data_IF_247642505290
#
_entry.id   IF_247642505290
#
_cell.length_a   1.000
_cell.length_b   1.000
_cell.length_c   1.000
_cell.angle_alpha   90.00
_cell.angle_beta   90.00
_cell.angle_gamma   90.00
#
_symmetry.space_group_name_H-M   'P 1'
#
loop_
_entity.id
_entity.type
_entity.pdbx_description
1 polymer ?
#
# COMPACT_ATOMS: atom_id res chain seq x y z
N UNK A 1 2.07 -5.98 -8.74
CA UNK A 1 1.64 -4.88 -9.96
C UNK A 1 3.03 -4.12 -9.89
N UNK A 2 3.17 -3.54 -8.54
CA UNK A 2 4.33 -2.70 -8.13
C UNK A 2 5.58 -3.20 -8.69
N UNK A 3 5.65 -4.79 -8.24
CA UNK A 3 7.51 -5.05 -7.94
C UNK A 3 7.20 -6.12 -9.66
N UNK A 4 6.41 -5.45 -10.46
CA UNK A 4 6.06 -5.84 -12.00
C UNK A 4 6.33 -4.93 -12.84
N UNK A 5 6.17 -3.76 -12.15
CA UNK A 5 6.63 -2.28 -12.96
C UNK A 5 5.30 -2.06 -13.53
N UNK A 6 3.91 -2.89 -13.19
CA UNK A 6 2.81 -2.16 -13.84
C UNK A 6 1.92 -1.64 -12.95
N UNK A 7 2.05 -0.98 -11.83
CA UNK A 7 1.91 0.14 -10.84
C UNK A 7 1.54 1.52 -11.61
N UNK A 8 0.58 1.93 -11.43
CA UNK A 8 0.26 3.30 -11.58
C UNK A 8 1.10 4.48 -11.52
N UNK A 9 1.63 5.41 -12.11
CA UNK A 9 3.00 5.93 -12.08
C UNK A 9 1.95 7.23 -10.82
N UNK A 10 3.32 7.62 -10.29
CA UNK A 10 3.05 8.52 -9.10
C UNK A 10 3.95 9.46 -8.72
N UNK A 11 3.51 10.75 -8.80
CA UNK A 11 4.36 11.60 -8.21
C UNK A 11 4.61 12.43 -6.89
N UNK A 12 5.25 12.56 -6.20
CA UNK A 12 5.23 12.82 -5.02
C UNK A 12 6.48 13.22 -4.22
N UNK A 13 6.38 14.23 -3.34
CA UNK A 13 7.94 14.85 -2.17
C UNK A 13 7.58 14.93 -1.05
N UNK A 14 8.84 14.18 -0.13
CA UNK A 14 8.70 14.50 0.97
C UNK A 14 10.38 14.77 1.32
N UNK A 15 9.96 16.16 1.85
CA UNK A 15 11.52 16.56 2.58
C UNK A 15 12.30 17.65 1.18
N UNK A 16 11.71 17.70 0.40
CA UNK A 16 12.80 18.39 -0.92
C UNK A 16 13.09 16.82 -2.04
N UNK A 17 12.71 15.37 -1.56
CA UNK A 17 13.25 14.66 -2.27
C UNK A 17 11.80 13.93 -3.21
N UNK A 18 12.05 13.68 -4.59
CA UNK A 18 10.73 13.41 -5.51
C UNK A 18 11.14 11.84 -5.69
N UNK A 19 9.76 11.52 -5.26
CA UNK A 19 9.91 9.85 -5.70
C UNK A 19 8.94 9.60 -6.99
N UNK A 20 9.33 8.72 -7.59
CA UNK A 20 8.20 8.60 -8.49
C UNK A 20 7.45 6.96 -8.68
N UNK A 21 7.80 6.39 -7.75
CA UNK A 21 7.18 4.92 -7.32
C UNK A 21 6.62 5.01 -6.15
N UNK A 22 5.55 4.23 -6.02
CA UNK A 22 4.46 4.20 -4.54
C UNK A 22 5.18 3.47 -3.81
N UNK A 23 4.70 3.23 -2.36
CA UNK A 23 5.06 2.47 -1.41
C UNK A 23 4.21 1.80 -0.58
N UNK A 24 4.53 0.41 -0.05
CA UNK A 24 3.51 -0.22 0.97
C UNK A 24 4.33 -0.17 2.41
N UNK A 25 3.06 -0.18 3.58
CA UNK A 25 3.40 -0.25 4.56
C UNK A 25 3.91 -1.79 4.89
N UNK A 26 5.37 -2.03 5.15
CA UNK A 26 5.74 -3.59 5.35
C UNK A 26 5.99 -3.94 6.08
N UNK A 27 6.02 -5.42 6.83
CA UNK A 27 6.37 -5.85 7.56
C UNK A 27 7.94 -6.25 8.21
N UNK A 28 8.77 -6.34 8.84
CA UNK A 28 10.22 -6.10 8.74
C UNK A 28 10.44 -7.12 8.55
N UNK A 29 9.40 -8.66 8.30
CA UNK A 29 10.17 -10.04 7.82
C UNK A 29 10.75 -9.71 5.65
N UNK A 30 9.90 -8.81 5.40
CA UNK A 30 10.10 -8.35 4.14
C UNK A 30 11.27 -7.23 3.47
N UNK A 31 12.18 -7.58 2.52
CA UNK A 31 13.43 -7.20 1.78
C UNK A 31 13.43 -5.74 2.15
N UNK A 32 14.51 -5.11 2.20
CA UNK A 32 14.66 -3.94 2.32
C UNK A 32 14.72 -3.01 0.61
N UNK A 33 13.51 -3.15 0.07
CA UNK A 33 13.01 -2.66 -1.67
C UNK A 33 12.98 -1.33 -0.98
N UNK A 34 12.88 -0.21 -2.16
CA UNK A 34 12.31 0.88 -2.38
C UNK A 34 10.87 0.89 -2.13
N UNK A 35 10.44 0.33 -2.59
CA UNK A 35 8.58 0.00 -2.68
C UNK A 35 8.25 -0.28 -0.77
N UNK A 36 8.68 -1.16 0.14
CA UNK A 36 8.37 -1.34 1.31
C UNK A 36 9.19 -0.45 1.92
N UNK A 37 8.01 0.25 2.65
CA UNK A 37 8.79 1.24 4.10
C UNK A 37 7.93 0.23 5.38
N UNK A 38 9.25 -0.18 5.97
CA UNK A 38 9.31 -0.80 7.03
C UNK A 38 9.26 -0.38 8.35
N UNK A 39 8.56 -0.91 9.56
CA UNK A 39 9.04 -0.22 11.04
C UNK A 39 10.11 -0.01 11.53
N UNK A 40 10.95 0.47 12.50
CA UNK A 40 12.25 1.08 12.82
C UNK A 40 12.43 -0.22 13.79
N UNK A 41 13.15 -1.23 14.02
CA UNK A 41 13.52 -2.32 15.08
C UNK A 41 14.40 -1.23 15.96
N UNK A 42 13.92 -1.25 17.22
CA UNK A 42 14.10 -0.26 18.92
C UNK A 42 14.71 0.75 18.27
N UNK A 43 13.51 1.55 17.74
CA UNK A 43 14.41 2.82 17.42
C UNK A 43 14.69 3.84 18.77
N UNK A 44 15.72 4.64 18.06
CA UNK A 44 16.46 5.32 19.00
C UNK A 44 15.93 7.07 18.92
N UNK A 45 15.70 7.93 20.08
CA UNK A 45 14.95 8.96 20.20
C UNK A 45 13.66 9.00 19.30
N UNK A 46 12.84 10.08 19.77
CA UNK A 46 11.68 10.51 19.84
C UNK A 46 10.91 10.61 18.05
N UNK A 47 11.55 10.82 17.32
CA UNK A 47 11.22 11.05 15.97
C UNK A 47 10.80 9.63 15.32
N UNK A 48 12.27 8.58 15.52
CA UNK A 48 12.20 7.19 15.44
C UNK A 48 10.87 6.65 15.99
N UNK A 49 10.69 6.54 17.20
CA UNK A 49 9.92 5.64 18.24
C UNK A 49 8.28 6.41 17.59
N UNK A 50 7.74 7.69 17.18
CA UNK A 50 6.89 7.95 17.01
C UNK A 50 6.55 7.35 15.18
N UNK A 51 7.43 7.34 14.36
CA UNK A 51 7.23 7.00 13.10
C UNK A 51 7.10 5.67 12.72
N UNK A 52 7.68 4.62 13.85
CA UNK A 52 7.59 3.25 14.12
C UNK A 52 5.97 3.11 14.89
N UNK A 53 5.65 3.44 15.61
CA UNK A 53 4.14 3.80 16.42
C UNK A 53 3.03 3.84 14.94
N UNK A 54 3.87 5.16 14.24
CA UNK A 54 2.45 5.77 13.30
C UNK A 54 2.57 4.45 11.77
N UNK A 55 3.25 4.24 11.68
CA UNK A 55 3.79 2.68 10.77
C UNK A 55 2.70 1.69 11.09
N UNK A 56 3.33 0.82 12.52
CA UNK A 56 2.49 0.34 12.67
C UNK A 56 0.80 0.16 12.88
N UNK A 57 0.64 1.67 13.67
CA UNK A 57 -0.82 2.06 13.46
C UNK A 57 -1.55 1.54 12.20
N UNK A 58 -0.75 2.67 11.29
CA UNK A 58 -1.75 2.53 9.76
C UNK A 58 -1.43 0.59 9.09
N UNK A 59 -0.37 -0.19 9.60
CA UNK A 59 -0.54 -1.98 9.21
C UNK A 59 -1.70 -1.78 9.81
N UNK A 60 -2.28 -1.73 10.85
CA UNK A 60 -2.79 -2.36 12.30
C UNK A 60 -4.36 -2.04 11.63
N UNK A 61 -4.57 -1.03 10.78
CA UNK A 61 -5.95 -0.24 10.54
C UNK A 61 -6.29 -1.36 9.31
N UNK A 62 -5.37 -1.87 8.46
CA UNK A 62 -5.58 -2.18 7.46
C UNK A 62 -5.61 -3.88 7.56
N UNK A 63 -5.23 -4.55 8.71
CA UNK A 63 -5.38 -5.80 9.00
C UNK A 63 -7.23 -5.75 9.61
N UNK A 64 -7.20 -4.47 10.51
CA UNK A 64 -8.78 -4.64 11.51
C UNK A 64 -9.80 -4.56 9.58
N UNK A 65 -8.96 -3.67 8.96
CA UNK A 65 -10.20 -3.74 7.53
C UNK A 65 -10.96 -5.22 7.50
N UNK A 66 -9.44 -5.82 6.89
CA UNK A 66 -9.49 -7.48 7.04
C UNK A 66 -10.05 -8.06 7.47
N UNK A 67 -10.20 -8.13 8.86
CA UNK A 67 -10.55 -8.57 10.02
C UNK A 67 -12.11 -8.56 9.68
N UNK A 68 -12.85 -7.36 9.83
CA UNK A 68 -14.30 -6.77 9.44
C UNK A 68 -14.46 -7.21 8.28
N UNK A 69 -14.07 -7.47 7.18
CA UNK A 69 -14.33 -7.50 6.06
C UNK A 69 -14.96 -9.56 5.77
N UNK A 70 -13.91 -10.41 6.61
CA UNK A 70 -13.97 -11.46 6.90
C UNK A 70 -14.98 -11.66 8.03
N UNK A 71 -15.12 -11.16 8.74
CA UNK A 71 -16.47 -11.29 9.74
C UNK A 71 -17.60 -10.99 8.69
N UNK A 72 -17.59 -9.93 8.16
CA UNK A 72 -19.19 -10.10 7.30
C UNK A 72 -19.42 -11.14 6.07
N UNK A 73 -18.52 -11.36 5.79
CA UNK A 73 -18.39 -12.25 4.56
C UNK A 73 -17.44 -13.83 4.55
N UNK A 74 -17.89 -14.50 4.70
CA UNK A 74 -17.83 -15.65 5.61
C UNK A 74 -17.02 -16.59 4.23
N UNK A 75 -17.07 -16.35 3.01
CA UNK A 75 -16.42 -16.91 1.61
C UNK A 75 -15.06 -16.54 1.43
N UNK A 76 -14.82 -15.18 2.37
CA UNK A 76 -13.22 -14.67 2.01
C UNK A 76 -12.75 -15.38 3.82
N UNK A 77 -13.42 -15.54 4.71
CA UNK A 77 -12.54 -16.79 5.93
C UNK A 77 -11.70 -17.62 5.95
N UNK A 78 -12.29 -18.35 4.94
CA UNK A 78 -11.45 -19.50 4.74
C UNK A 78 -10.54 -19.70 3.74
N UNK A 79 -10.48 -21.15 3.64
CA UNK A 79 -9.48 -21.66 2.54
C UNK A 79 -10.07 -21.45 1.56
N UNK A 80 -9.50 -20.98 0.36
CA UNK A 80 -10.21 -20.60 -1.48
C UNK A 80 -10.64 -22.39 -1.67
N UNK A 81 -12.26 -21.76 -2.28
CA UNK A 81 -12.40 -23.32 -2.23
C UNK A 81 -12.34 -23.18 -3.87
N UNK A 82 -12.26 -22.34 -4.61
CA UNK A 82 -11.94 -22.38 -6.15
C UNK A 82 -10.48 -22.34 -6.64
N UNK A 83 -9.75 -22.98 -7.32
CA UNK A 83 -8.45 -22.63 -7.76
C UNK A 83 -8.32 -21.67 -8.83
N UNK A 84 -9.11 -20.87 -9.69
CA UNK A 84 -8.98 -19.98 -10.50
C UNK A 84 -8.66 -18.87 -9.72
N UNK A 85 -7.83 -18.20 -9.62
CA UNK A 85 -7.30 -16.60 -9.09
C UNK A 85 -8.18 -15.90 -9.41
N UNK A 86 -8.64 -15.45 -11.03
CA UNK A 86 -9.24 -14.74 -11.91
C UNK A 86 -10.66 -14.81 -10.59
N UNK A 87 -11.11 -15.84 -10.41
CA UNK A 87 -12.94 -16.11 -9.74
C UNK A 87 -12.36 -15.33 -8.29
N UNK A 88 -11.24 -16.36 -7.58
CA UNK A 88 -11.25 -15.72 -6.16
C UNK A 88 -11.01 -14.28 -6.25
N UNK A 89 -10.34 -13.36 -7.18
CA UNK A 89 -9.89 -11.93 -7.12
C UNK A 89 -11.47 -11.45 -7.59
N UNK A 90 -12.37 -11.76 -8.19
CA UNK A 90 -13.69 -11.24 -8.24
C UNK A 90 -14.94 -11.54 -7.32
N UNK A 91 -14.55 -12.42 -6.66
CA UNK A 91 -15.12 -12.40 -5.53
C UNK A 91 -15.10 -11.85 -4.55
N UNK A 92 -13.57 -11.73 -4.12
CA UNK A 92 -12.81 -10.55 -3.34
C UNK A 92 -13.51 -8.78 -3.49
N UNK A 93 -13.08 -9.02 -4.59
CA UNK A 93 -13.72 -7.38 -5.26
C UNK A 93 -15.06 -7.43 -5.26
N UNK A 94 -16.17 -8.55 -5.39
CA UNK A 94 -17.13 -7.82 -4.62
C UNK A 94 -17.46 -7.69 -3.34
N UNK A 95 -16.93 -8.64 -2.22
CA UNK A 95 -16.94 -8.61 -0.93
C UNK A 95 -16.48 -7.09 -0.85
N UNK A 96 -15.32 -6.85 -1.32
CA UNK A 96 -14.67 -5.36 -0.77
C UNK A 96 -15.97 -4.50 -1.20
N UNK A 97 -16.77 -4.33 -2.00
CA UNK A 97 -17.62 -3.23 -2.78
C UNK A 97 -18.95 -3.29 -2.01
N UNK A 98 -19.32 -4.26 -1.55
CA UNK A 98 -20.50 -4.70 -0.84
C UNK A 98 -20.05 -4.02 0.49
N UNK A 99 -18.84 -4.31 1.11
CA UNK A 99 -18.52 -3.65 2.81
C UNK A 99 -18.77 -2.25 2.18
N UNK A 100 -17.76 -1.51 1.86
CA UNK A 100 -17.53 -0.32 1.43
C UNK A 100 -19.42 0.26 1.25
N UNK A 101 -20.03 -0.30 0.47
CA UNK A 101 -21.11 -0.19 0.73
C UNK A 101 -22.03 0.32 1.71
N UNK A 102 -22.32 -1.06 2.77
CA UNK A 102 -22.40 -1.03 3.88
C UNK A 102 -21.58 -0.03 4.65
N UNK A 103 -20.70 0.15 4.22
CA UNK A 103 -19.75 1.27 5.31
C UNK A 103 -20.20 2.44 5.12
N UNK A 104 -20.91 2.99 3.86
CA UNK A 104 -21.15 3.95 3.49
C UNK A 104 -22.72 3.91 4.05
N UNK A 105 -23.66 3.37 4.14
CA UNK A 105 -24.99 3.33 4.71
C UNK A 105 -25.12 3.23 5.86
N UNK A 106 -24.03 2.62 6.64
CA UNK A 106 -23.93 2.70 8.14
C UNK A 106 -23.54 4.58 8.83
N UNK A 107 -22.97 5.15 7.71
CA UNK A 107 -22.43 6.31 8.06
C UNK A 107 -23.65 7.28 8.04
N UNK A 108 -24.48 7.17 7.92
CA UNK A 108 -26.17 8.23 8.68
C UNK A 108 -25.72 9.75 7.73
N UNK A 109 -24.69 9.70 7.04
CA UNK A 109 -24.27 11.26 6.35
C UNK A 109 -23.70 11.30 4.94
N UNK A 110 -24.54 11.79 4.16
CA UNK A 110 -23.28 11.58 2.81
C UNK A 110 -22.27 12.90 3.22
N UNK A 111 -21.27 12.55 3.75
CA UNK A 111 -20.28 13.11 3.77
C UNK A 111 -20.06 13.62 2.05
N UNK A 112 -19.63 14.50 1.24
CA UNK A 112 -19.20 14.54 0.07
C UNK A 112 -17.96 14.07 0.05
N UNK A 113 -17.93 12.76 -0.20
CA UNK A 113 -16.63 11.87 -1.11
C UNK A 113 -16.96 11.89 -2.35
N UNK A 114 -16.07 12.93 -3.20
CA UNK A 114 -15.83 13.04 -4.18
C UNK A 114 -14.92 11.88 -4.75
N UNK A 115 -15.96 10.74 -5.34
CA UNK A 115 -15.19 9.44 -5.87
C UNK A 115 -14.88 9.21 -7.40
N UNK A 116 -14.49 10.50 -7.53
CA UNK A 116 -14.30 11.20 -9.15
C UNK A 116 -12.50 10.52 -9.39
N UNK A 117 -12.02 9.94 -8.43
CA UNK A 117 -10.52 9.46 -8.58
C UNK A 117 -10.83 8.08 -9.09
N UNK A 118 -11.29 8.14 -9.59
CA UNK A 118 -11.33 6.31 -10.03
C UNK A 118 -9.70 6.13 -10.78
N UNK A 119 -9.29 5.25 -10.37
CA UNK A 119 -7.46 4.88 -10.54
C UNK A 119 -7.41 4.82 -11.93
N UNK A 120 -6.32 5.52 -12.48
CA UNK A 120 -5.85 5.11 -13.78
C UNK A 120 -6.22 4.09 -13.94
N UNK A 121 -6.80 3.34 -15.15
CA UNK A 121 -7.27 1.91 -15.52
C UNK A 121 -5.59 2.08 -16.53
N UNK A 122 -4.60 0.68 -15.79
CA UNK A 122 -3.64 0.43 -16.40
C UNK A 122 -4.10 -0.64 -17.81
N UNK A 123 -3.65 -0.05 -18.96
CA UNK A 123 -3.67 -0.97 -20.33
C UNK A 123 -2.22 -1.27 -20.06
N UNK A 124 -2.95 -2.79 -20.42
CA UNK A 124 -1.12 -3.90 -20.23
C UNK A 124 -0.59 -3.63 -21.70
N UNK A 125 0.50 -3.36 -21.61
CA UNK A 125 1.22 -3.08 -22.81
C UNK A 125 1.77 -4.74 -23.11
N UNK A 126 1.11 -4.61 -24.57
CA UNK A 126 1.99 -5.62 -25.02
C UNK A 126 3.16 -5.41 -26.26
N UNK A 127 4.61 -5.43 -25.48
CA UNK A 127 5.65 -5.18 -25.81
C UNK A 127 6.90 -5.98 -25.95
N UNK A 128 7.45 -6.08 -26.55
CA UNK A 128 8.74 -6.85 -26.75
C UNK A 128 9.89 -6.14 -26.12
N UNK A 129 9.55 -5.20 -25.13
CA UNK A 129 10.46 -4.66 -24.78
C UNK A 129 9.92 -4.79 -22.91
N UNK A 130 9.22 -5.18 -22.37
CA UNK A 130 8.37 -5.75 -21.74
C UNK A 130 9.47 -6.01 -20.47
N UNK A 131 10.71 -7.25 -20.65
CA UNK A 131 11.55 -7.48 -19.87
C UNK A 131 12.61 -7.29 -19.81
N UNK A 132 12.93 -6.21 -20.67
CA UNK A 132 13.83 -5.12 -20.52
C UNK A 132 13.53 -4.29 -19.62
N UNK A 133 12.41 -3.49 -19.74
CA UNK A 133 11.44 -2.70 -18.53
C UNK A 133 11.38 -3.35 -17.23
N UNK A 134 10.98 -4.63 -17.27
CA UNK A 134 10.79 -5.25 -16.07
C UNK A 134 11.91 -5.22 -15.06
N UNK A 135 13.01 -5.46 -16.10
CA UNK A 135 14.57 -5.86 -15.20
C UNK A 135 15.24 -4.52 -14.86
N UNK A 136 15.24 -3.11 -15.38
CA UNK A 136 15.04 -1.80 -15.12
C UNK A 136 14.18 -1.66 -14.32
N UNK A 137 13.10 -1.71 -13.76
CA UNK A 137 12.16 -1.51 -12.71
C UNK A 137 12.18 -2.11 -11.58
N UNK A 138 12.92 -3.24 -11.55
CA UNK A 138 13.25 -4.66 -10.53
C UNK A 138 14.31 -4.01 -9.83
N UNK A 139 15.30 -3.72 -10.93
CA UNK A 139 16.59 -2.90 -10.04
C UNK A 139 16.51 -2.05 -9.26
N UNK A 140 15.34 -0.77 -9.84
CA UNK A 140 15.31 0.52 -8.83
C UNK A 140 14.50 -0.11 -7.87
N UNK A 141 13.60 -1.22 -8.05
CA UNK A 141 12.76 -2.00 -6.75
C UNK A 141 14.02 -2.23 -5.50
N UNK A 142 14.86 -3.12 -6.08
CA UNK A 142 15.11 -3.77 -5.12
C UNK A 142 16.62 -2.64 -4.72
N UNK A 143 16.58 -1.83 -4.79
CA UNK A 143 17.03 -0.30 -4.31
C UNK A 143 17.36 -0.41 -3.06
N UNK A 144 18.34 -0.66 -2.09
CA UNK A 144 18.29 -0.08 -0.78
C UNK A 144 18.31 1.07 -0.16
N UNK A 145 19.38 1.58 -1.40
CA UNK A 145 19.77 3.39 -0.72
C UNK A 145 18.08 3.96 -1.13
N UNK A 146 17.61 3.40 -2.00
CA UNK A 146 16.49 4.73 -1.75
C UNK A 146 15.60 4.16 -0.86
N UNK A 147 15.36 2.71 -0.50
CA UNK A 147 14.68 2.27 0.48
C UNK A 147 14.78 3.35 1.85
N UNK A 148 15.99 3.42 2.40
CA UNK A 148 16.88 4.19 3.45
C UNK A 148 16.25 5.75 3.60
N UNK A 149 16.30 5.97 2.02
CA UNK A 149 16.14 7.25 1.93
C UNK A 149 14.90 7.95 2.21
N UNK A 150 13.67 6.78 1.33
CA UNK A 150 12.38 7.41 1.39
C UNK A 150 11.96 7.01 3.24
N UNK A 151 12.50 6.01 3.74
CA UNK A 151 12.13 5.62 5.02
C UNK A 151 12.42 7.10 6.19
N UNK A 152 13.88 7.75 6.01
CA UNK A 152 14.60 8.63 6.83
C UNK A 152 13.50 10.15 6.25
N UNK A 153 13.24 10.32 5.44
CA UNK A 153 12.44 11.57 4.66
C UNK A 153 11.33 11.23 5.28
N UNK A 154 10.42 10.35 5.69
CA UNK A 154 8.93 9.77 6.27
C UNK A 154 9.33 9.95 7.68
N UNK A 155 10.20 9.80 8.18
CA UNK A 155 10.29 9.71 9.79
C UNK A 155 10.56 11.44 9.84
N UNK A 156 11.46 12.07 9.03
CA UNK A 156 11.56 13.66 9.30
C UNK A 156 9.91 14.42 9.13
N UNK A 157 9.16 14.33 7.80
CA UNK A 157 8.04 14.47 7.80
C UNK A 157 6.39 14.07 8.57
N UNK A 158 6.71 13.06 9.43
CA UNK A 158 5.60 12.85 10.09
C UNK A 158 6.34 13.49 11.35
N UNK A 159 7.24 14.08 11.92
CA UNK A 159 7.92 14.13 12.99
C UNK A 159 7.68 15.69 12.83
N UNK A 160 7.77 16.72 11.59
CA UNK A 160 7.16 17.57 11.54
C UNK A 160 5.75 18.21 11.24
N UNK A 161 5.18 17.34 10.98
CA UNK A 161 3.87 17.21 11.05
C UNK A 161 3.01 17.27 12.39
N UNK A 162 3.39 16.09 12.64
CA UNK A 162 2.38 15.56 13.92
C UNK A 162 3.64 15.75 15.30
N UNK A 163 4.77 15.95 15.28
CA UNK A 163 5.85 15.23 16.47
C UNK A 163 5.85 16.19 17.80
N UNK A 164 4.55 17.38 17.55
CA UNK A 164 4.64 18.32 18.73
C UNK A 164 4.26 17.77 20.12
#
# INVERSE_FOLDING_TARGET
RLATGDAPPVNFEVNGHHYTMGYYLADGIYPSWSTFVKTIRNPQGNKRAHFAQAQEAGRKDIERAFGVLQSRFAIVRGPARFWDQKTLGRILTACVIMHNMIIEDERGQPEDFNYEHVGTRVVPEKDENRIKRFLEVHRKIEDREAHDQLRDDLVEHLWQVHGQ
#
